data_IF_858285759809
#
_entry.id   IF_858285759809
#
_cell.length_a   1.000
_cell.length_b   1.000
_cell.length_c   1.000
_cell.angle_alpha   90.00
_cell.angle_beta   90.00
_cell.angle_gamma   90.00
#
_symmetry.space_group_name_H-M   'P 1'
#
loop_
_entity.id
_entity.type
_entity.pdbx_description
1 polymer ?
#
# COMPACT_ATOMS: atom_id res chain seq x y z
N UNK A 1 -40.60 7.66 25.80
CA UNK A 1 -40.24 9.02 25.00
C UNK A 1 -38.85 9.22 25.01
N UNK A 2 -38.00 9.73 23.62
CA UNK A 2 -36.94 9.90 23.19
C UNK A 2 -35.55 9.65 24.08
N UNK A 3 -34.79 8.36 23.61
CA UNK A 3 -33.14 8.75 23.76
C UNK A 3 -32.52 8.27 22.41
N UNK A 4 -32.82 8.98 21.77
CA UNK A 4 -32.58 8.87 20.11
C UNK A 4 -31.48 9.78 20.03
N UNK A 5 -29.68 8.93 20.73
CA UNK A 5 -28.60 9.77 20.43
C UNK A 5 -27.70 9.09 18.97
N UNK A 6 -28.23 9.12 17.82
CA UNK A 6 -28.14 8.60 16.57
C UNK A 6 -27.13 9.97 16.14
N UNK A 7 -25.81 10.32 16.97
CA UNK A 7 -24.78 11.17 16.03
C UNK A 7 -23.95 10.64 15.00
N UNK A 8 -24.60 10.31 14.23
CA UNK A 8 -23.74 10.29 12.61
C UNK A 8 -22.87 11.70 12.41
N UNK A 9 -21.70 12.08 13.46
CA UNK A 9 -20.90 12.74 13.56
C UNK A 9 -20.33 12.16 11.95
N UNK A 10 -20.36 12.93 10.81
CA UNK A 10 -19.39 13.17 9.55
C UNK A 10 -17.63 13.17 10.34
N UNK A 11 -17.03 12.26 10.03
CA UNK A 11 -15.71 11.74 10.32
C UNK A 11 -15.06 13.36 10.29
N UNK A 12 -14.77 13.92 11.67
CA UNK A 12 -14.14 15.13 11.89
C UNK A 12 -12.58 15.26 11.35
N UNK A 13 -12.05 15.76 10.05
CA UNK A 13 -11.09 15.42 9.75
C UNK A 13 -9.70 16.52 10.31
N UNK A 14 -8.52 16.57 10.38
CA UNK A 14 -7.85 17.30 11.18
C UNK A 14 -7.57 18.58 10.51
N UNK A 15 -7.86 19.54 11.22
CA UNK A 15 -7.42 20.77 10.81
C UNK A 15 -5.84 20.97 10.57
N UNK A 16 -5.31 21.91 9.25
CA UNK A 16 -4.16 22.02 9.52
C UNK A 16 -3.15 22.19 10.61
N UNK A 17 -3.75 23.14 11.24
CA UNK A 17 -3.35 23.70 12.95
C UNK A 17 -3.50 22.35 13.89
N UNK A 18 -4.13 21.41 13.77
CA UNK A 18 -4.22 20.40 14.60
C UNK A 18 -3.19 19.53 14.11
N UNK A 19 -3.05 19.37 12.54
CA UNK A 19 -1.84 18.49 12.37
C UNK A 19 -0.54 19.34 12.83
N UNK A 20 -0.37 20.69 12.62
CA UNK A 20 0.95 21.20 13.28
C UNK A 20 1.21 20.78 14.54
N UNK A 21 0.02 20.88 15.57
CA UNK A 21 0.02 20.96 16.66
C UNK A 21 0.43 19.60 17.15
N UNK A 22 -0.38 18.49 16.63
CA UNK A 22 -0.08 16.81 16.91
C UNK A 22 1.63 16.63 16.89
N UNK A 23 2.71 17.29 15.66
CA UNK A 23 4.25 17.26 15.35
C UNK A 23 4.48 17.49 16.19
N UNK A 24 4.80 18.96 16.62
CA UNK A 24 4.98 19.93 17.45
C UNK A 24 5.11 19.00 18.77
N UNK A 25 3.94 18.65 19.24
CA UNK A 25 3.72 17.62 20.56
C UNK A 25 4.97 16.12 20.50
N UNK A 26 4.51 15.74 19.06
CA UNK A 26 5.63 14.27 18.90
C UNK A 26 6.88 14.53 19.23
N UNK A 27 7.66 15.83 18.60
CA UNK A 27 8.89 16.18 18.14
C UNK A 27 9.07 16.10 19.78
N UNK A 28 8.62 17.27 20.42
CA UNK A 28 8.92 17.57 21.58
C UNK A 28 8.64 17.14 22.99
N UNK A 29 8.13 16.08 22.57
CA UNK A 29 7.76 14.80 23.96
C UNK A 29 8.29 13.62 23.67
N UNK A 30 7.95 12.92 22.68
CA UNK A 30 8.90 12.22 22.68
C UNK A 30 9.98 11.53 21.78
N UNK A 31 10.44 12.60 20.29
CA UNK A 31 11.79 12.92 20.22
C UNK A 31 12.72 14.54 20.19
N UNK A 32 12.96 14.91 21.67
CA UNK A 32 13.34 16.02 21.54
C UNK A 32 15.01 16.56 20.91
N UNK A 33 15.29 14.96 20.54
CA UNK A 33 16.51 14.74 19.76
C UNK A 33 17.16 14.84 18.20
N UNK A 34 16.04 14.40 17.82
CA UNK A 34 16.02 14.15 16.64
C UNK A 34 15.85 15.16 15.58
N UNK A 35 15.11 16.28 15.44
CA UNK A 35 15.02 17.21 14.67
C UNK A 35 15.41 18.83 15.23
N UNK A 36 16.88 18.63 15.76
CA UNK A 36 16.93 19.93 16.85
C UNK A 36 16.89 21.53 15.77
N UNK A 37 17.20 20.90 14.60
CA UNK A 37 17.10 21.81 13.96
C UNK A 37 16.39 22.41 13.14
N UNK A 38 15.18 21.85 13.39
CA UNK A 38 13.59 22.34 13.05
C UNK A 38 13.66 22.24 11.10
N UNK A 39 14.17 21.18 10.83
CA UNK A 39 13.99 21.49 9.61
C UNK A 39 13.03 20.69 8.39
N UNK A 40 12.47 19.50 9.54
CA UNK A 40 11.62 18.49 9.16
C UNK A 40 10.05 19.18 9.43
N UNK A 41 9.16 18.82 7.76
CA UNK A 41 8.06 19.44 8.03
C UNK A 41 6.57 18.73 7.82
N UNK A 42 5.60 18.98 8.89
CA UNK A 42 4.90 18.18 8.01
C UNK A 42 3.55 18.61 7.02
N UNK A 43 2.85 17.85 6.60
CA UNK A 43 2.51 18.22 5.09
C UNK A 43 1.01 17.73 5.53
N UNK A 44 -0.32 18.22 5.24
CA UNK A 44 -1.74 17.77 4.93
C UNK A 44 -1.58 17.56 3.49
N UNK A 45 -1.96 16.12 3.12
CA UNK A 45 -2.04 16.25 1.24
C UNK A 45 -3.75 15.39 1.15
N UNK A 46 -3.99 15.29 -0.12
CA UNK A 46 -5.28 14.72 -0.15
C UNK A 46 -5.57 13.19 -0.79
N UNK A 47 -4.18 12.95 -1.07
CA UNK A 47 -3.82 11.29 -1.76
C UNK A 47 -2.20 10.95 -1.30
N UNK A 48 -2.56 9.61 -0.90
CA UNK A 48 -1.00 9.08 -0.54
C UNK A 48 -1.55 7.59 -1.18
N UNK A 49 -1.88 8.11 -2.03
CA UNK A 49 -2.43 5.97 -3.22
C UNK A 49 -2.75 4.92 -1.91
N UNK A 50 -3.95 5.62 -0.93
CA UNK A 50 -4.29 4.94 -0.18
C UNK A 50 -3.49 4.54 1.13
N UNK A 51 -2.53 5.36 1.20
CA UNK A 51 -1.86 4.75 2.99
C UNK A 51 -1.97 6.40 3.45
N UNK A 52 -2.26 6.42 4.93
CA UNK A 52 -2.49 7.16 5.78
C UNK A 52 -1.38 8.49 6.09
N UNK A 53 -0.05 7.85 5.72
CA UNK A 53 0.89 8.58 5.97
C UNK A 53 2.47 8.13 5.30
N UNK A 54 2.94 9.24 5.09
CA UNK A 54 4.37 8.87 3.99
C UNK A 54 5.80 9.92 4.68
N UNK A 55 6.65 9.39 5.22
CA UNK A 55 7.26 9.54 5.19
C UNK A 55 8.75 10.37 3.66
N UNK A 56 8.67 11.62 3.47
CA UNK A 56 9.23 11.94 2.12
C UNK A 56 11.09 12.18 2.87
N UNK A 57 12.11 11.38 3.08
CA UNK A 57 13.33 11.42 3.64
C UNK A 57 14.28 12.91 2.91
N UNK A 58 14.25 12.37 1.28
CA UNK A 58 14.54 13.74 0.65
C UNK A 58 14.57 15.08 1.09
N UNK A 59 13.34 15.05 0.96
CA UNK A 59 12.27 16.36 1.21
C UNK A 59 12.04 16.97 2.74
N UNK A 60 12.83 16.13 3.53
CA UNK A 60 12.55 16.61 4.97
C UNK A 60 11.13 16.79 5.61
N UNK A 61 9.86 16.23 5.07
CA UNK A 61 8.49 16.01 4.89
C UNK A 61 8.15 14.76 5.16
N UNK A 62 6.85 15.16 6.09
CA UNK A 62 6.05 14.15 6.63
C UNK A 62 4.39 14.17 6.10
N UNK A 63 4.19 13.43 5.41
CA UNK A 63 2.99 13.90 5.03
C UNK A 63 1.99 12.79 5.75
N UNK A 64 0.42 13.48 5.98
CA UNK A 64 -0.07 12.66 6.34
C UNK A 64 -1.58 12.85 5.29
N UNK A 65 -2.64 11.50 5.11
CA UNK A 65 -4.00 11.81 4.51
C UNK A 65 -4.81 11.64 5.22
N UNK A 66 -5.62 12.61 5.74
CA UNK A 66 -6.88 11.79 6.34
C UNK A 66 -8.08 11.95 5.17
N UNK A 67 -9.29 10.64 6.22
CA UNK A 67 -9.21 10.66 7.18
C UNK A 67 -8.21 9.63 7.75
N UNK A 68 -8.19 9.34 9.06
CA UNK A 68 -7.12 8.52 9.46
C UNK A 68 -8.34 7.47 10.06
N UNK A 69 -8.37 5.97 9.27
CA UNK A 69 -9.05 4.71 9.78
C UNK A 69 -8.29 3.74 10.42
N UNK A 70 -6.98 3.71 10.47
CA UNK A 70 -5.99 2.74 11.18
C UNK A 70 -5.54 3.31 12.40
N UNK A 71 -4.87 4.74 12.46
CA UNK A 71 -4.37 5.08 13.47
C UNK A 71 -4.83 6.69 13.58
N UNK A 72 -4.69 6.72 15.27
CA UNK A 72 -4.72 8.62 15.61
C UNK A 72 -3.69 9.39 15.23
N UNK A 73 -3.59 10.38 14.94
CA UNK A 73 -2.66 11.63 14.22
C UNK A 73 -1.45 11.07 15.35
N UNK A 74 -1.69 11.48 16.50
CA UNK A 74 0.04 11.43 17.08
C UNK A 74 0.29 10.11 16.99
N UNK A 75 -0.31 9.27 16.62
CA UNK A 75 0.48 7.58 16.70
C UNK A 75 1.24 7.55 15.11
N UNK A 76 0.41 7.84 14.20
CA UNK A 76 0.42 7.94 12.86
C UNK A 76 1.74 9.18 12.36
N UNK A 77 1.99 10.21 13.05
CA UNK A 77 2.96 10.92 13.16
C UNK A 77 4.41 10.09 13.88
N UNK A 78 3.90 9.38 15.24
CA UNK A 78 5.44 9.02 15.56
C UNK A 78 6.13 7.89 14.73
N UNK A 79 4.66 7.06 14.32
CA UNK A 79 5.18 6.31 12.97
C UNK A 79 6.05 6.92 11.84
N UNK A 80 5.48 7.77 11.41
CA UNK A 80 6.41 8.43 10.11
C UNK A 80 7.58 9.34 10.19
N UNK A 81 7.43 9.72 11.78
CA UNK A 81 9.07 10.15 12.78
C UNK A 81 10.02 8.58 12.66
N UNK A 82 9.60 8.15 13.06
CA UNK A 82 11.04 6.96 13.40
C UNK A 82 11.07 6.00 11.92
N UNK A 83 10.08 6.15 10.96
CA UNK A 83 10.69 6.23 9.58
C UNK A 83 12.05 7.28 9.08
N UNK A 84 11.52 8.23 9.28
CA UNK A 84 12.69 9.40 9.27
C UNK A 84 13.72 9.06 9.99
N UNK A 85 13.58 8.23 11.16
CA UNK A 85 15.16 8.05 11.85
C UNK A 85 15.90 6.90 11.21
N UNK A 86 15.32 6.12 10.61
CA UNK A 86 16.23 4.63 10.45
C UNK A 86 16.15 4.69 9.27
N UNK A 87 14.92 5.00 7.86
CA UNK A 87 14.59 4.84 6.63
C UNK A 87 13.97 3.51 6.16
N UNK A 88 12.70 3.61 5.03
CA UNK A 88 12.38 2.25 4.94
C UNK A 88 11.38 1.23 5.59
N UNK A 89 11.82 0.19 5.47
CA UNK A 89 11.52 -1.28 5.62
C UNK A 89 10.67 -1.04 7.66
N UNK A 90 10.27 -2.15 7.96
CA UNK A 90 9.44 -1.89 9.49
C UNK A 90 10.14 -3.00 10.03
N UNK A 91 11.54 -3.05 9.59
CA UNK A 91 12.61 -4.00 10.49
C UNK A 91 12.85 -3.82 12.39
N UNK A 92 13.75 -4.56 12.55
CA UNK A 92 14.34 -5.04 13.85
C UNK A 92 14.69 -3.31 14.82
N UNK A 93 15.06 -2.43 14.19
CA UNK A 93 15.70 -1.32 14.91
C UNK A 93 14.04 -0.29 14.86
N UNK A 94 13.37 -0.06 13.15
CA UNK A 94 12.16 0.22 13.42
C UNK A 94 11.07 -0.37 14.55
N UNK A 95 11.05 -1.29 15.12
CA UNK A 95 10.33 -1.98 16.26
C UNK A 95 10.84 -1.74 17.81
N UNK A 96 11.83 -1.62 17.75
CA UNK A 96 12.63 -1.50 18.82
C UNK A 96 12.29 0.28 19.15
N UNK A 97 12.65 0.62 18.04
CA UNK A 97 12.53 2.43 18.65
C UNK A 97 11.07 2.24 18.93
N UNK A 98 9.60 2.55 18.23
CA UNK A 98 8.22 2.14 18.53
C UNK A 98 8.28 1.93 19.88
N UNK A 99 8.75 0.62 20.28
CA UNK A 99 9.15 0.30 21.50
C UNK A 99 9.03 0.97 22.67
N UNK A 100 10.67 1.61 22.69
CA UNK A 100 11.10 2.79 23.32
C UNK A 100 10.45 3.64 23.64
N UNK A 101 9.34 4.27 22.14
CA UNK A 101 8.72 5.66 21.99
C UNK A 101 7.53 5.20 23.06
N UNK A 102 6.88 4.02 22.63
CA UNK A 102 5.51 3.41 23.64
C UNK A 102 5.71 3.52 25.35
N UNK A 103 6.86 2.89 25.98
CA UNK A 103 7.49 2.61 27.22
C UNK A 103 7.67 4.41 27.62
N UNK A 104 8.06 5.66 26.52
CA UNK A 104 8.35 6.74 27.39
C UNK A 104 6.87 7.47 27.51
N UNK A 105 6.10 7.07 26.06
CA UNK A 105 4.30 7.53 25.87
C UNK A 105 3.49 7.71 27.49
N UNK A 106 3.95 6.15 28.04
CA UNK A 106 3.66 5.46 29.35
C UNK A 106 4.15 6.39 30.63
N UNK A 107 5.43 6.82 30.37
CA UNK A 107 6.17 7.16 31.65
C UNK A 107 5.59 8.97 31.69
N UNK A 108 5.13 9.45 30.59
CA UNK A 108 4.69 10.94 30.78
C UNK A 108 2.90 10.57 31.01
N UNK A 109 2.45 9.38 31.04
CA UNK A 109 1.19 9.74 31.03
C UNK A 109 0.31 9.52 29.94
N UNK A 110 0.83 9.07 29.15
CA UNK A 110 0.08 8.90 27.65
C UNK A 110 -0.31 7.58 27.28
N UNK A 111 -0.94 7.23 28.02
CA UNK A 111 -1.51 5.45 27.92
C UNK A 111 -1.98 5.14 26.86
N UNK A 112 -2.82 6.06 26.05
CA UNK A 112 -3.08 6.18 24.99
C UNK A 112 -2.70 5.59 23.59
N UNK A 113 -1.55 7.09 23.83
CA UNK A 113 -0.41 6.43 22.32
C UNK A 113 0.22 5.46 23.23
N UNK A 114 0.31 4.91 24.10
CA UNK A 114 1.38 3.68 24.31
C UNK A 114 0.62 2.74 23.48
N UNK A 115 -0.97 2.78 24.20
CA UNK A 115 -1.68 1.22 23.23
C UNK A 115 -1.63 1.53 22.33
N UNK A 116 -1.65 2.66 21.39
CA UNK A 116 -1.81 2.68 19.87
C UNK A 116 -0.49 2.14 19.32
N UNK A 117 0.78 2.44 19.69
CA UNK A 117 1.70 1.85 19.66
C UNK A 117 2.10 0.07 19.48
N UNK A 118 1.65 0.10 20.68
CA UNK A 118 1.90 -1.34 20.98
C UNK A 118 0.48 -2.39 19.81
N UNK A 119 -0.45 -1.78 19.64
CA UNK A 119 -1.12 -2.47 18.53
C UNK A 119 -0.41 -2.17 17.22
N UNK A 120 0.42 -1.36 16.74
CA UNK A 120 0.90 -1.15 15.71
C UNK A 120 2.10 -2.41 15.48
N UNK A 121 2.71 -2.57 16.91
CA UNK A 121 4.13 -3.16 17.03
C UNK A 121 3.36 -4.24 16.81
N UNK A 122 1.99 -5.14 17.34
CA UNK A 122 1.61 -6.72 17.46
C UNK A 122 1.36 -6.90 15.98
N UNK A 123 0.87 -5.78 14.98
CA UNK A 123 0.75 -5.75 13.58
C UNK A 123 2.10 -5.97 12.59
N UNK A 124 3.32 -5.40 13.22
CA UNK A 124 4.16 -5.36 12.70
C UNK A 124 4.87 -7.21 12.76
N UNK A 125 4.20 -7.47 13.68
CA UNK A 125 4.80 -8.92 14.45
C UNK A 125 4.14 -9.95 13.68
N UNK A 126 3.04 -10.19 13.01
CA UNK A 126 2.37 -10.61 12.66
C UNK A 126 3.07 -11.04 11.32
N UNK A 127 3.65 -12.38 10.98
CA UNK A 127 4.49 -13.03 9.85
C UNK A 127 3.49 -12.70 8.32
N UNK A 128 2.00 -12.50 8.67
CA UNK A 128 1.16 -12.40 7.47
C UNK A 128 1.10 -10.77 7.27
N UNK A 129 1.94 -9.75 7.72
CA UNK A 129 1.63 -8.43 7.89
C UNK A 129 2.79 -7.94 7.29
N UNK A 130 4.24 -8.98 7.13
CA UNK A 130 4.81 -8.67 6.18
C UNK A 130 4.90 -7.58 4.96
N UNK A 131 5.54 -7.01 5.47
CA UNK A 131 5.87 -5.74 3.44
C UNK A 131 5.65 -6.71 2.65
N UNK A 132 4.64 -6.44 1.65
CA UNK A 132 4.16 -6.68 1.08
C UNK A 132 4.94 -6.65 -0.36
N UNK A 133 5.54 -7.81 -0.66
CA UNK A 133 7.00 -7.21 -1.59
C UNK A 133 6.99 -7.07 -2.98
N UNK A 134 8.35 -6.28 -2.88
CA UNK A 134 8.47 -5.97 -4.40
C UNK A 134 8.01 -7.29 -5.34
N UNK A 135 7.90 -8.57 -4.95
CA UNK A 135 7.72 -9.54 -6.07
C UNK A 135 6.00 -9.38 -5.95
N UNK A 136 5.59 -8.94 -4.88
CA UNK A 136 3.90 -8.94 -4.92
C UNK A 136 3.35 -7.78 -6.03
N UNK A 137 4.44 -6.70 -5.86
CA UNK A 137 4.33 -5.77 -6.92
C UNK A 137 4.44 -6.03 -8.72
N UNK A 138 5.72 -7.06 -8.92
CA UNK A 138 6.10 -7.76 -10.22
C UNK A 138 5.06 -8.66 -10.36
N UNK A 139 4.07 -9.25 -9.63
CA UNK A 139 3.38 -10.21 -9.95
C UNK A 139 2.04 -9.53 -9.91
N UNK A 140 1.83 -8.96 -9.56
CA UNK A 140 0.51 -7.70 -10.02
C UNK A 140 0.77 -7.14 -11.49
N UNK A 141 1.94 -6.76 -12.17
CA UNK A 141 2.23 -6.28 -13.15
C UNK A 141 1.92 -7.34 -14.23
N UNK A 142 2.68 -8.63 -13.75
CA UNK A 142 2.18 -9.73 -14.83
C UNK A 142 1.03 -9.87 -15.25
N UNK A 143 0.37 -10.27 -13.86
CA UNK A 143 -1.18 -11.02 -13.77
C UNK A 143 -2.12 -9.85 -14.56
N UNK A 144 -1.66 -8.60 -14.53
CA UNK A 144 -2.52 -7.61 -15.08
C UNK A 144 -2.48 -7.64 -16.56
N UNK A 145 -0.98 -7.49 -16.76
CA UNK A 145 -0.84 -7.90 -18.54
C UNK A 145 -1.37 -8.50 -19.03
N UNK A 146 -1.30 -9.97 -18.59
CA UNK A 146 -1.73 -11.47 -19.23
C UNK A 146 -3.12 -11.28 -19.07
N UNK A 147 -3.88 -10.32 -18.09
CA UNK A 147 -5.61 -10.40 -18.12
C UNK A 147 -6.35 -9.48 -18.77
N UNK A 148 -5.47 -8.37 -19.69
CA UNK A 148 -5.65 -7.08 -19.69
C UNK A 148 -4.85 -6.43 -21.12
N UNK A 149 -4.04 -7.39 -21.33
CA UNK A 149 -3.11 -6.93 -22.41
C UNK A 149 -3.99 -7.37 -24.28
N UNK A 150 -4.40 -6.13 -25.13
CA UNK A 150 -3.25 -5.48 -25.95
C UNK A 150 -4.12 -3.99 -24.95
N UNK A 151 -5.27 -3.72 -23.86
CA UNK A 151 -5.71 -2.42 -23.58
C UNK A 151 -5.06 -1.75 -22.52
N UNK A 152 -3.91 -2.69 -21.84
CA UNK A 152 -3.02 -2.05 -20.75
C UNK A 152 -1.94 -1.46 -21.50
N UNK A 153 -1.36 -0.03 -20.09
CA UNK A 153 -0.70 0.84 -20.45
C UNK A 153 0.59 0.39 -18.91
N UNK A 154 1.49 0.53 -19.19
CA UNK A 154 2.36 0.47 -18.30
C UNK A 154 2.45 1.55 -16.40
N UNK A 155 1.68 2.50 -16.83
CA UNK A 155 0.92 3.71 -15.97
C UNK A 155 -0.09 2.78 -15.17
N UNK A 156 -1.14 2.37 -15.77
CA UNK A 156 -2.08 1.59 -15.15
C UNK A 156 -1.64 -0.38 -14.52
N UNK A 157 -0.57 -0.42 -14.95
CA UNK A 157 -0.34 -1.42 -14.30
C UNK A 157 0.69 -0.98 -13.11
N UNK A 158 1.82 0.01 -13.32
CA UNK A 158 2.16 0.50 -11.94
C UNK A 158 1.04 0.70 -10.65
N UNK A 159 0.10 1.98 -11.38
CA UNK A 159 -0.82 2.35 -10.27
C UNK A 159 -1.53 0.35 -9.61
N UNK A 160 -1.45 -0.11 -10.37
CA UNK A 160 -2.41 -1.22 -9.24
C UNK A 160 -1.37 -1.86 -8.51
N UNK A 161 0.00 -2.59 -9.42
CA UNK A 161 1.18 -2.96 -8.62
C UNK A 161 1.34 -2.05 -7.27
N UNK A 162 1.45 -0.68 -7.02
CA UNK A 162 1.74 0.06 -6.14
C UNK A 162 0.79 0.16 -5.17
N UNK A 163 -0.53 0.05 -5.37
CA UNK A 163 -1.99 -0.26 -4.30
C UNK A 163 -1.72 -1.56 -3.72
N UNK A 164 -1.37 -2.62 -4.55
CA UNK A 164 -1.33 -4.15 -4.06
C UNK A 164 -0.10 -4.08 -2.97
N UNK A 165 1.03 -3.69 -3.47
CA UNK A 165 2.35 -3.78 -2.97
C UNK A 165 1.99 -2.27 -1.71
N UNK A 166 1.48 -1.50 -1.38
CA UNK A 166 1.63 -0.47 -0.56
C UNK A 166 2.61 0.36 -0.66
N UNK A 167 2.92 0.53 -1.86
CA UNK A 167 4.39 1.49 -2.26
C UNK A 167 3.93 2.54 -2.68
N UNK A 168 4.77 3.73 -2.21
CA UNK A 168 3.74 5.05 -3.13
C UNK A 168 4.68 5.12 -4.26
N UNK A 169 3.52 6.40 -4.80
CA UNK A 169 4.38 6.55 -6.23
C UNK A 169 5.57 7.22 -6.09
N UNK A 170 6.50 7.75 -5.62
CA UNK A 170 7.12 8.78 -5.55
C UNK A 170 8.49 7.58 -5.41
N UNK A 171 8.17 6.74 -4.86
CA UNK A 171 9.06 5.63 -5.09
C UNK A 171 8.96 4.42 -5.53
N UNK A 172 7.97 4.38 -5.94
CA UNK A 172 7.93 3.07 -6.61
C UNK A 172 8.61 3.13 -7.31
N UNK A 173 9.23 3.28 -8.64
CA UNK A 173 10.52 3.21 -9.44
C UNK A 173 11.90 2.65 -9.22
N UNK A 174 11.76 3.63 -7.68
CA UNK A 174 13.28 3.52 -7.14
C UNK A 174 13.57 1.79 -6.20
N UNK A 175 12.01 1.38 -5.77
CA UNK A 175 11.68 0.28 -5.16
C UNK A 175 11.90 -0.81 -5.81
N UNK A 176 10.85 -0.65 -7.25
CA UNK A 176 11.28 -1.43 -8.23
C UNK A 176 11.28 -1.39 -9.25
N UNK A 177 12.77 -1.14 -9.28
CA UNK A 177 13.53 -0.89 -10.91
C UNK A 177 13.11 -1.26 -12.07
N UNK A 178 12.99 -3.08 -11.39
CA UNK A 178 12.52 -3.99 -13.03
C UNK A 178 11.23 -3.67 -13.49
N UNK A 179 9.95 -2.92 -12.39
CA UNK A 179 8.96 -3.13 -12.89
C UNK A 179 8.48 -2.80 -14.63
N UNK A 180 9.35 -1.73 -15.30
CA UNK A 180 8.96 -1.78 -16.73
C UNK A 180 9.55 -2.89 -17.40
N UNK A 181 10.68 -3.42 -16.92
CA UNK A 181 11.30 -4.48 -18.03
C UNK A 181 10.15 -5.61 -17.36
N UNK A 182 9.92 -6.05 -16.33
CA UNK A 182 8.32 -6.97 -16.28
C UNK A 182 7.62 -7.05 -17.35
N UNK A 183 6.88 -5.61 -17.30
CA UNK A 183 5.85 -5.32 -17.85
C UNK A 183 5.85 -5.68 -19.55
N UNK A 184 7.32 -4.69 -19.67
CA UNK A 184 7.38 -5.65 -21.63
C UNK A 184 7.84 -6.68 -21.34
N UNK A 185 8.12 -7.65 -21.00
CA UNK A 185 8.43 -9.14 -21.54
C UNK A 185 6.89 -9.90 -21.32
N UNK A 186 6.41 -9.31 -20.47
CA UNK A 186 5.16 -9.99 -20.21
C UNK A 186 4.07 -9.67 -21.66
N UNK A 187 4.38 -8.42 -21.83
CA UNK A 187 4.02 -8.37 -23.63
C UNK A 187 4.53 -8.63 -24.15
N UNK A 188 5.45 -8.98 -24.46
CA UNK A 188 6.18 -9.61 -25.47
C UNK A 188 6.09 -11.17 -25.59
N UNK A 189 5.63 -11.88 -24.44
CA UNK A 189 5.51 -13.34 -24.39
C UNK A 189 3.64 -13.19 -24.64
N UNK A 190 2.87 -12.50 -24.44
CA UNK A 190 1.24 -12.31 -24.45
C UNK A 190 2.01 -12.51 -26.50
N UNK A 191 2.34 -11.75 -26.69
CA UNK A 191 2.29 -11.21 -28.38
C UNK A 191 3.04 -12.73 -29.26
N UNK A 192 4.13 -13.13 -28.34
CA UNK A 192 4.32 -14.72 -28.71
C UNK A 192 3.77 -15.35 -29.09
N UNK A 193 2.53 -15.84 -27.61
CA UNK A 193 1.59 -16.66 -27.42
C UNK A 193 0.54 -16.35 -28.52
N UNK A 194 -0.30 -15.25 -28.73
CA UNK A 194 -0.66 -14.91 -29.53
C UNK A 194 -0.64 -14.86 -31.03
N UNK A 195 0.88 -15.43 -31.68
CA UNK A 195 0.77 -15.23 -32.30
C UNK A 195 1.22 -16.98 -32.85
N UNK A 196 1.84 -17.69 -32.12
CA UNK A 196 1.84 -19.16 -31.54
C UNK A 196 0.65 -19.83 -32.06
N UNK A 197 -0.85 -19.05 -30.87
CA UNK A 197 -2.12 -19.78 -31.32
C UNK A 197 -2.74 -19.18 -32.75
N UNK A 198 -2.13 -18.55 -33.29
CA UNK A 198 -2.57 -17.97 -35.05
C UNK A 198 -2.28 -19.27 -35.59
N UNK A 199 -0.68 -19.39 -35.36
CA UNK A 199 -0.47 -20.52 -36.22
C UNK A 199 -0.57 -22.24 -36.30
N UNK A 200 -1.50 -22.59 -34.53
CA UNK A 200 -1.81 -24.09 -34.60
C UNK A 200 -2.55 -24.51 -35.48
N UNK A 201 -2.48 -25.65 -35.66
CA UNK A 201 -3.48 -26.22 -36.78
C UNK A 201 -4.50 -27.25 -35.71
N UNK A 202 -5.40 -27.34 -36.32
CA UNK A 202 -6.97 -27.73 -35.29
C UNK A 202 -6.87 -29.04 -34.66
N UNK A 203 -5.87 -29.86 -35.07
CA UNK A 203 -5.50 -31.26 -34.84
C UNK A 203 -4.33 -30.69 -33.43
N UNK A 204 -3.36 -29.72 -33.50
CA UNK A 204 -2.90 -29.53 -32.55
C UNK A 204 -3.35 -28.84 -31.25
N UNK A 205 -4.79 -27.53 -31.18
CA UNK A 205 -5.60 -27.13 -30.47
C UNK A 205 -6.26 -28.74 -29.91
N UNK A 206 -6.99 -29.38 -30.82
CA UNK A 206 -7.58 -30.87 -29.83
C UNK A 206 -6.73 -31.77 -28.94
N UNK A 207 -5.50 -31.53 -29.52
CA UNK A 207 -4.26 -32.26 -29.09
C UNK A 207 -4.05 -31.46 -27.71
N UNK A 208 -4.06 -30.06 -27.64
CA UNK A 208 -4.10 -29.45 -26.61
C UNK A 208 -5.07 -29.13 -25.49
N UNK A 209 -6.14 -29.51 -25.92
CA UNK A 209 -7.84 -29.46 -25.27
C UNK A 209 -7.37 -30.75 -24.14
N UNK A 210 -6.91 -32.27 -25.27
CA UNK A 210 -7.04 -33.34 -24.38
C UNK A 210 -6.26 -33.65 -23.28
N UNK A 211 -5.19 -32.56 -23.50
CA UNK A 211 -4.37 -32.44 -22.34
C UNK A 211 -4.61 -31.68 -20.93
N UNK A 212 -5.53 -30.99 -21.73
CA UNK A 212 -5.90 -30.17 -20.01
C UNK A 212 -6.49 -31.08 -19.04
N UNK A 213 -6.07 -31.15 -17.28
CA UNK A 213 -6.88 -31.57 -16.52
C UNK A 213 -7.77 -30.94 -15.92
N UNK A 214 -9.27 -31.71 -15.45
CA UNK A 214 -10.29 -30.93 -15.11
C UNK A 214 -10.20 -29.62 -14.28
N UNK A 215 -9.21 -29.86 -13.52
CA UNK A 215 -8.35 -28.17 -12.70
C UNK A 215 -8.49 -27.48 -13.17
N UNK A 216 -7.92 -27.50 -14.20
CA UNK A 216 -7.03 -26.49 -15.39
C UNK A 216 -8.40 -25.87 -15.96
N UNK A 217 -9.49 -26.82 -16.20
CA UNK A 217 -10.40 -26.35 -17.33
C UNK A 217 -11.30 -25.42 -16.12
N UNK A 218 -11.27 -26.08 -15.22
CA UNK A 218 -12.09 -25.22 -13.59
C UNK A 218 -11.52 -23.85 -13.73
N UNK A 219 -10.63 -24.08 -13.58
CA UNK A 219 -9.83 -22.25 -13.25
C UNK A 219 -10.23 -22.02 -14.30
N UNK A 220 -9.89 -22.06 -15.84
CA UNK A 220 -10.29 -21.24 -16.60
C UNK A 220 -11.17 -20.75 -16.85
N UNK A 221 -12.42 -21.37 -16.23
CA UNK A 221 -13.98 -21.62 -16.82
C UNK A 221 -13.87 -20.31 -15.72
N UNK A 222 -13.36 -20.46 -14.32
CA UNK A 222 -13.83 -19.22 -13.63
C UNK A 222 -13.42 -18.19 -13.65
N UNK A 223 -12.06 -18.62 -14.45
CA UNK A 223 -11.12 -17.06 -15.02
C UNK A 223 -12.21 -15.92 -15.81
N UNK A 224 -13.29 -16.98 -16.93
CA UNK A 224 -13.67 -16.73 -17.71
C UNK A 224 -14.92 -15.50 -17.47
N UNK A 225 -15.68 -16.59 -15.98
CA UNK A 225 -16.59 -15.72 -15.19
C UNK A 225 -16.59 -14.29 -14.64
N UNK A 226 -15.39 -14.40 -13.95
CA UNK A 226 -14.35 -13.10 -13.82
C UNK A 226 -14.49 -11.82 -14.19
N UNK A 227 -14.15 -12.42 -15.50
CA UNK A 227 -14.18 -11.32 -16.24
C UNK A 227 -15.15 -10.96 -16.83
N UNK A 228 -15.97 -11.49 -17.48
CA UNK A 228 -17.20 -11.41 -17.77
C UNK A 228 -18.28 -10.50 -16.73
N UNK A 229 -17.84 -10.88 -15.70
CA UNK A 229 -18.72 -9.88 -13.95
C UNK A 229 -18.16 -8.75 -13.91
N UNK A 230 -16.70 -8.80 -14.19
CA UNK A 230 -16.19 -7.52 -14.26
C UNK A 230 -16.15 -6.06 -15.31
N UNK A 231 -16.28 -6.96 -16.29
CA UNK A 231 -17.02 -6.02 -17.98
C UNK A 231 -18.26 -5.46 -17.80
N UNK A 232 -19.45 -6.65 -16.97
CA UNK A 232 -20.98 -6.17 -16.75
C UNK A 232 -20.95 -4.98 -16.02
N UNK A 233 -19.52 -4.70 -14.73
CA UNK A 233 -19.52 -3.59 -13.74
C UNK A 233 -18.83 -2.28 -13.98
N UNK A 234 -17.78 -2.40 -15.08
CA UNK A 234 -16.82 -1.46 -15.57
C UNK A 234 -17.89 -0.09 -16.66
N UNK A 235 -19.38 -1.02 -17.40
CA UNK A 235 -19.96 -0.52 -18.56
C UNK A 235 -20.97 0.43 -18.05
N UNK A 236 -21.06 1.07 -16.88
CA UNK A 236 -21.86 1.67 -16.06
C UNK A 236 -21.26 3.09 -15.94
N UNK A 237 -19.97 2.93 -15.95
CA UNK A 237 -19.81 4.65 -15.61
C UNK A 237 -19.71 5.68 -16.62
#
# INVERSE_FOLDING_TARGET
MNGGASTTGDPQFPTDGEVEQAFRLARESYFPRWDRCGRWKIEKVSDLSGLEGYCDQHGQRILVCPPLYVYDLTSLIVHEIVHAIYGGVHGKRFTTRLQVIADRARSLGDFELAKAIDSDLEGLRNPDSVDRSVEEAYATIRNYVEECYPKVSFERAVLLARSAAHIPEVDFLRTCPRARAVFDNEVAAWEEDKKRAAEMTFEEVQARLRSWTPERLAETKQRHARLQQQLKRGGKA
#
